data_IF_640054156233
#
_entry.id   IF_640054156233
#
_cell.length_a   1.000
_cell.length_b   1.000
_cell.length_c   1.000
_cell.angle_alpha   90.00
_cell.angle_beta   90.00
_cell.angle_gamma   90.00
#
_symmetry.space_group_name_H-M   'P 1'
#
loop_
_entity.id
_entity.type
_entity.pdbx_description
1 polymer ?
#
# COMPACT_ATOMS: atom_id res chain seq x y z
N UNK A 1 12.43 14.75 17.51
CA UNK A 1 13.59 15.12 17.01
C UNK A 1 12.25 15.72 15.76
N UNK A 2 12.59 16.90 15.16
CA UNK A 2 11.63 16.95 13.86
C UNK A 2 12.26 16.11 12.63
N UNK A 3 11.17 15.70 11.57
CA UNK A 3 12.10 14.94 10.57
C UNK A 3 12.73 15.79 9.75
N UNK A 4 13.24 17.15 9.50
CA UNK A 4 14.05 17.58 8.54
C UNK A 4 15.64 17.53 9.33
N UNK A 5 15.54 17.50 10.52
CA UNK A 5 17.05 17.47 11.30
C UNK A 5 17.21 16.05 11.35
N UNK A 6 16.43 15.02 11.65
CA UNK A 6 16.35 13.14 11.42
C UNK A 6 16.83 12.76 10.01
N UNK A 7 16.51 13.49 8.47
CA UNK A 7 16.67 13.49 7.40
C UNK A 7 18.20 13.79 7.41
N UNK A 8 18.51 15.05 7.70
CA UNK A 8 19.79 15.52 7.54
C UNK A 8 21.25 14.25 8.26
N UNK A 9 20.43 13.89 9.86
CA UNK A 9 21.64 13.54 10.62
C UNK A 9 21.77 12.30 9.80
N UNK A 10 20.75 11.09 9.43
CA UNK A 10 20.77 10.45 8.36
C UNK A 10 21.69 10.50 7.08
N UNK A 11 21.60 11.49 6.54
CA UNK A 11 22.15 11.72 5.11
C UNK A 11 23.56 11.79 5.58
N UNK A 12 24.09 11.66 7.01
CA UNK A 12 25.40 11.52 7.80
C UNK A 12 25.89 10.84 7.81
N UNK A 13 25.13 9.91 7.69
CA UNK A 13 24.63 8.77 8.16
C UNK A 13 25.22 7.96 9.65
N UNK A 14 24.33 8.94 10.28
CA UNK A 14 23.56 8.20 11.88
C UNK A 14 22.89 7.28 11.43
N UNK A 15 23.06 6.20 12.02
CA UNK A 15 22.01 5.29 12.12
C UNK A 15 20.13 5.38 12.67
N UNK A 16 20.73 5.82 14.28
CA UNK A 16 19.92 6.08 15.08
C UNK A 16 18.70 7.43 14.33
N UNK A 17 19.34 8.09 13.80
CA UNK A 17 18.15 9.10 12.60
C UNK A 17 17.53 8.63 11.65
N UNK A 18 18.46 8.01 11.27
CA UNK A 18 17.30 6.65 9.94
C UNK A 18 16.71 6.07 10.52
N UNK A 19 17.12 5.14 11.62
CA UNK A 19 15.77 4.21 12.27
C UNK A 19 14.79 5.04 12.93
N UNK A 20 14.72 5.71 13.59
CA UNK A 20 14.02 6.95 13.84
C UNK A 20 13.04 7.58 12.53
N UNK A 21 13.46 7.75 11.30
CA UNK A 21 12.94 8.00 10.01
C UNK A 21 11.77 6.55 9.42
N UNK A 22 12.75 5.11 9.93
CA UNK A 22 11.90 3.81 9.34
C UNK A 22 10.78 3.48 10.32
N UNK A 23 10.86 3.75 11.76
CA UNK A 23 9.70 3.33 12.41
C UNK A 23 8.74 4.56 12.21
N UNK A 24 8.69 5.79 11.87
CA UNK A 24 7.40 7.12 11.36
C UNK A 24 7.19 6.49 10.28
N UNK A 25 7.29 5.83 9.03
CA UNK A 25 6.73 4.96 8.15
C UNK A 25 6.80 4.02 7.86
N UNK A 26 6.94 2.86 8.86
CA UNK A 26 7.00 1.41 8.49
C UNK A 26 5.81 0.99 8.16
N UNK A 27 5.34 1.12 9.04
CA UNK A 27 3.89 0.61 9.12
C UNK A 27 2.61 1.34 7.52
N UNK A 28 2.96 2.26 7.35
CA UNK A 28 2.22 2.90 6.04
C UNK A 28 3.16 2.04 5.32
N UNK A 29 4.37 1.92 4.84
CA UNK A 29 5.55 1.73 3.81
C UNK A 29 4.70 -0.41 3.44
N UNK A 30 4.78 -0.65 4.46
CA UNK A 30 3.85 -2.41 4.69
C UNK A 30 2.26 -2.18 4.25
N UNK A 31 1.39 -1.62 4.71
CA UNK A 31 0.16 -1.08 4.42
C UNK A 31 0.38 -1.01 2.68
N UNK A 32 1.07 0.23 2.12
CA UNK A 32 1.17 0.25 0.64
C UNK A 32 1.54 -1.37 -0.19
N UNK A 33 2.64 -1.79 0.76
CA UNK A 33 3.40 -2.95 0.01
C UNK A 33 2.07 -3.97 0.07
N UNK A 34 1.81 -4.26 1.25
CA UNK A 34 0.71 -5.46 1.07
C UNK A 34 -0.68 -5.25 0.30
N UNK A 35 -1.26 -3.88 -0.23
CA UNK A 35 -2.45 -3.75 -1.06
C UNK A 35 -1.83 -3.78 -2.25
N UNK A 36 -0.59 -3.85 -3.26
CA UNK A 36 -0.05 -4.48 -4.05
C UNK A 36 0.22 -5.36 -4.40
N UNK A 37 0.80 -5.93 -3.38
CA UNK A 37 0.97 -7.94 -3.04
C UNK A 37 0.38 -8.30 -3.19
N UNK A 38 -0.67 -7.96 -2.41
CA UNK A 38 -1.90 -9.25 -2.12
C UNK A 38 -1.22 -10.56 -0.98
N UNK A 39 0.21 -10.32 -0.50
CA UNK A 39 0.78 -11.59 0.09
C UNK A 39 1.91 -10.89 1.22
N UNK A 40 1.74 -11.18 2.59
CA UNK A 40 2.36 -10.41 3.75
C UNK A 40 3.59 -10.94 3.87
N UNK A 41 4.07 -11.91 3.43
CA UNK A 41 5.29 -12.50 3.02
C UNK A 41 6.60 -11.39 2.36
N UNK A 42 5.56 -11.43 1.17
CA UNK A 42 5.96 -10.34 -0.26
C UNK A 42 5.82 -8.76 0.08
N UNK A 43 4.66 -8.64 0.83
CA UNK A 43 4.94 -7.17 1.32
C UNK A 43 6.01 -6.85 2.36
N UNK A 44 6.76 -7.92 3.41
CA UNK A 44 7.64 -7.44 4.09
C UNK A 44 8.73 -7.54 3.55
N UNK A 45 9.12 -8.41 2.45
CA UNK A 45 10.13 -8.47 1.83
C UNK A 45 10.51 -6.92 0.41
N UNK A 46 9.35 -6.84 0.28
CA UNK A 46 9.28 -5.50 -0.83
C UNK A 46 9.79 -4.24 0.04
N UNK A 47 8.98 -4.34 1.49
CA UNK A 47 9.19 -3.14 2.12
C UNK A 47 10.57 -3.05 2.32
N UNK A 48 11.41 -4.13 3.22
CA UNK A 48 12.79 -3.84 3.82
C UNK A 48 13.76 -4.03 2.47
N UNK A 49 13.59 -4.46 1.33
CA UNK A 49 13.91 -4.18 0.08
C UNK A 49 14.43 -2.20 -0.01
N UNK A 50 12.79 -1.85 0.28
CA UNK A 50 12.52 -0.51 0.12
C UNK A 50 12.97 0.73 1.36
N UNK A 51 13.19 -0.32 2.15
CA UNK A 51 14.44 0.48 3.32
C UNK A 51 15.41 0.34 3.09
N UNK A 52 16.31 -0.69 2.64
CA UNK A 52 17.68 -0.63 1.86
C UNK A 52 17.78 0.49 0.80
N UNK A 53 16.95 0.18 0.29
CA UNK A 53 17.10 1.04 -1.22
C UNK A 53 16.69 2.81 -0.66
N UNK A 54 16.23 3.20 -0.18
CA UNK A 54 15.92 4.28 1.04
C UNK A 54 17.39 4.85 1.79
N UNK A 55 18.21 3.57 2.32
CA UNK A 55 19.23 3.82 2.89
C UNK A 55 20.06 4.74 1.91
N UNK A 56 20.70 3.47 0.55
CA UNK A 56 21.40 3.26 -0.27
C UNK A 56 21.05 5.40 -1.03
N UNK A 57 20.18 5.51 -0.98
CA UNK A 57 19.56 6.32 -1.79
C UNK A 57 19.07 8.03 -1.08
N UNK A 58 19.50 7.68 0.13
CA UNK A 58 19.21 9.06 0.91
C UNK A 58 19.36 10.56 0.93
N UNK A 59 20.76 10.45 0.23
CA UNK A 59 21.63 11.60 -0.35
C UNK A 59 21.41 12.39 -1.92
N UNK A 60 20.00 11.49 -2.51
CA UNK A 60 19.05 12.00 -3.64
C UNK A 60 18.07 12.33 -3.36
N UNK A 61 17.67 12.43 -2.06
CA UNK A 61 16.74 13.24 -1.63
C UNK A 61 16.69 14.66 -1.98
N UNK A 62 15.91 15.19 -2.21
CA UNK A 62 16.12 17.17 -2.81
C UNK A 62 14.99 17.73 -2.01
N UNK A 63 14.73 17.14 -0.74
CA UNK A 63 13.37 18.30 -0.36
C UNK A 63 12.41 17.96 -0.87
N UNK A 64 10.94 18.55 -0.37
CA UNK A 64 10.17 17.94 -0.75
C UNK A 64 9.31 17.20 0.42
N UNK A 65 7.79 16.29 0.12
CA UNK A 65 7.34 15.35 0.89
C UNK A 65 8.75 14.01 1.23
N UNK A 66 9.05 13.64 2.04
CA UNK A 66 9.74 12.45 2.54
C UNK A 66 9.12 11.53 2.29
N UNK A 67 7.71 11.51 3.25
CA UNK A 67 6.94 10.60 2.95
C UNK A 67 6.34 10.17 1.31
N UNK A 68 6.32 10.94 0.71
CA UNK A 68 5.94 10.78 -1.14
C UNK A 68 7.00 10.32 -1.56
N UNK A 69 8.47 10.37 -1.29
CA UNK A 69 9.83 10.28 -1.51
C UNK A 69 9.69 8.50 -1.29
N UNK A 70 9.29 8.30 -0.27
CA UNK A 70 9.88 6.64 0.30
C UNK A 70 8.74 6.23 -0.22
N UNK A 71 7.32 6.47 -0.27
CA UNK A 71 6.41 5.58 -0.74
C UNK A 71 6.61 5.38 -2.36
N UNK A 72 7.27 6.33 -3.00
CA UNK A 72 7.66 5.95 -4.36
C UNK A 72 8.71 4.83 -4.40
N UNK A 73 9.58 5.06 -3.58
CA UNK A 73 10.47 3.66 -3.65
C UNK A 73 9.61 2.66 -2.95
N UNK A 74 9.23 2.44 -2.00
CA UNK A 74 7.92 1.15 -1.87
C UNK A 74 7.41 0.95 -2.71
N UNK A 75 6.64 1.87 -3.60
CA UNK A 75 5.47 1.50 -4.94
C UNK A 75 6.43 0.55 -5.81
N UNK A 76 7.73 1.41 -5.77
CA UNK A 76 8.42 1.00 -7.29
C UNK A 76 9.27 -0.77 -6.99
N UNK A 77 9.37 -1.11 -5.72
CA UNK A 77 10.46 -2.09 -4.78
C UNK A 77 8.82 -3.31 -5.81
N UNK A 78 7.75 -3.08 -4.97
CA UNK A 78 6.46 -3.72 -4.97
C UNK A 78 6.33 -4.21 -6.30
N UNK A 79 6.61 -3.38 -7.67
CA UNK A 79 6.22 -3.58 -8.82
C UNK A 79 7.59 -3.86 -9.76
N UNK A 80 8.84 -4.03 -9.23
CA UNK A 80 10.14 -4.86 -9.23
C UNK A 80 9.97 -6.45 -8.95
N UNK A 81 9.42 -6.75 -8.13
CA UNK A 81 9.33 -8.11 -7.07
C UNK A 81 8.06 -8.89 -8.18
N UNK A 82 6.83 -8.06 -8.42
CA UNK A 82 5.96 -8.54 -9.24
C UNK A 82 6.41 -8.86 -10.45
N UNK A 83 7.10 -8.07 -11.04
CA UNK A 83 7.74 -8.29 -12.39
C UNK A 83 8.88 -9.71 -12.71
N UNK A 84 9.62 -10.02 -11.58
CA UNK A 84 10.47 -10.83 -11.41
C UNK A 84 9.52 -11.97 -10.88
N UNK A 85 8.44 -11.88 -10.18
CA UNK A 85 7.97 -13.19 -10.25
C UNK A 85 7.26 -13.74 -11.59
N UNK A 86 6.43 -12.61 -12.29
CA UNK A 86 6.21 -12.87 -13.56
C UNK A 86 7.08 -13.73 -14.69
N UNK A 87 8.53 -13.01 -14.65
CA UNK A 87 9.21 -13.59 -15.44
C UNK A 87 10.11 -15.31 -14.94
N UNK A 88 9.84 -15.41 -13.88
CA UNK A 88 10.19 -16.39 -13.33
C UNK A 88 8.93 -17.22 -12.95
N UNK A 89 8.10 -18.19 -13.67
CA UNK A 89 7.22 -18.92 -12.68
C UNK A 89 7.65 -19.94 -12.11
N UNK A 90 7.40 -19.77 -10.78
CA UNK A 90 7.77 -20.94 -9.67
C UNK A 90 7.64 -22.37 -9.76
N UNK A 91 8.79 -22.45 -10.34
CA UNK A 91 8.73 -24.59 -10.80
C UNK A 91 8.56 -24.72 -9.56
N UNK A 92 7.23 -25.30 -8.91
CA UNK A 92 6.38 -25.79 -7.98
C UNK A 92 7.49 -26.88 -7.49
N UNK A 93 8.32 -26.66 -7.03
CA UNK A 93 9.39 -27.61 -6.07
C UNK A 93 8.00 -27.85 -5.07
N UNK A 94 7.58 -29.43 -5.56
CA UNK A 94 6.43 -29.72 -4.51
C UNK A 94 7.12 -29.42 -2.90
N UNK A 95 6.01 -29.34 -1.77
CA UNK A 95 6.26 -29.03 -0.53
C UNK A 95 6.38 -30.51 0.09
N UNK A 96 7.89 -30.46 0.24
CA UNK A 96 8.24 -31.48 1.14
C UNK A 96 7.06 -30.98 2.36
N UNK A 97 6.72 -31.80 3.06
CA UNK A 97 5.81 -31.81 4.34
C UNK A 97 6.73 -31.84 5.43
N UNK A 98 7.22 -30.31 5.75
CA UNK A 98 7.92 -30.27 7.16
C UNK A 98 7.13 -29.78 8.25
N UNK A 99 6.91 -29.99 9.26
CA UNK A 99 6.08 -30.02 10.10
C UNK A 99 6.13 -28.27 10.80
N UNK A 100 4.81 -27.72 10.63
CA UNK A 100 3.75 -26.67 11.02
C UNK A 100 4.59 -26.27 12.05
N UNK A 101 5.81 -24.67 12.41
CA UNK A 101 5.55 -23.98 12.94
C UNK A 101 4.82 -22.84 12.71
N UNK A 102 3.59 -22.26 13.02
CA UNK A 102 3.02 -21.54 12.76
C UNK A 102 4.02 -20.18 13.37
N UNK A 103 4.34 -19.76 12.35
CA UNK A 103 4.85 -18.35 13.11
C UNK A 103 4.10 -17.00 13.44
N UNK A 104 4.15 -16.81 14.29
CA UNK A 104 2.72 -15.74 15.45
C UNK A 104 3.12 -15.11 14.66
N UNK A 105 1.89 -14.79 14.40
CA UNK A 105 1.75 -12.57 13.76
C UNK A 105 2.31 -12.16 14.84
N UNK A 106 3.02 -10.68 13.95
CA UNK A 106 3.56 -10.31 15.40
C UNK A 106 2.57 -9.24 16.39
N UNK A 107 2.54 -9.73 17.78
CA UNK A 107 1.78 -9.24 18.72
C UNK A 107 1.10 -6.92 18.35
N UNK A 108 1.78 -6.91 17.41
CA UNK A 108 0.67 -5.54 17.08
C UNK A 108 -0.42 -5.81 16.00
N UNK A 109 -0.68 -6.65 15.89
CA UNK A 109 -1.47 -6.76 14.77
C UNK A 109 -3.11 -7.59 15.55
N UNK A 110 -3.00 -7.27 16.73
CA UNK A 110 -3.78 -7.47 17.85
C UNK A 110 -4.71 -6.44 17.47
N UNK A 111 -5.85 -6.38 16.79
CA UNK A 111 -6.77 -5.33 16.64
C UNK A 111 -7.91 -5.72 17.79
N UNK A 112 -8.83 -4.43 18.38
CA UNK A 112 -9.59 -4.13 19.61
C UNK A 112 -10.55 -5.61 19.04
N UNK A 113 -10.90 -6.36 20.19
CA UNK A 113 -11.73 -7.04 20.59
C UNK A 113 -13.34 -6.65 19.99
N UNK A 114 -13.95 -6.55 18.94
CA UNK A 114 -14.25 -6.72 17.72
C UNK A 114 -15.30 -8.39 18.23
N UNK A 115 -16.54 -8.22 18.35
CA UNK A 115 -17.21 -9.85 18.31
C UNK A 115 -17.56 -10.19 17.40
N UNK A 116 -17.05 -11.57 17.45
CA UNK A 116 -16.65 -12.36 16.38
C UNK A 116 -17.33 -12.12 15.01
N UNK A 117 -18.77 -11.83 15.38
CA UNK A 117 -20.22 -11.69 14.14
C UNK A 117 -19.71 -10.72 13.36
N UNK A 118 -19.17 -9.59 14.21
CA UNK A 118 -18.63 -7.86 13.40
C UNK A 118 -16.90 -7.97 12.59
N UNK A 119 -16.29 -9.07 13.27
CA UNK A 119 -14.94 -9.48 12.59
C UNK A 119 -15.16 -10.47 11.49
N UNK A 120 -16.18 -10.94 11.00
CA UNK A 120 -16.34 -11.66 9.86
C UNK A 120 -17.06 -10.84 9.06
N UNK A 121 -18.16 -10.16 9.06
CA UNK A 121 -18.63 -8.98 8.09
C UNK A 121 -17.42 -7.84 7.64
N UNK A 122 -16.37 -7.22 8.82
CA UNK A 122 -15.18 -6.50 8.36
C UNK A 122 -14.75 -6.71 7.12
N UNK A 123 -14.23 -8.42 7.81
CA UNK A 123 -13.27 -9.36 7.25
C UNK A 123 -13.71 -9.44 5.47
N UNK A 124 -14.62 -9.67 5.52
CA UNK A 124 -15.96 -10.13 4.04
C UNK A 124 -15.65 -8.28 3.28
N UNK A 125 -15.71 -7.41 4.02
CA UNK A 125 -15.71 -6.55 3.12
C UNK A 125 -14.28 -5.87 2.37
N UNK A 126 -13.11 -6.33 3.97
CA UNK A 126 -11.74 -5.91 3.63
C UNK A 126 -11.49 -6.78 2.23
N UNK A 127 -11.88 -7.74 2.13
CA UNK A 127 -11.79 -8.72 1.05
C UNK A 127 -12.56 -8.33 -0.11
N UNK A 128 -13.45 -7.78 -0.26
CA UNK A 128 -13.73 -6.81 -1.50
C UNK A 128 -12.98 -5.74 -1.89
N UNK A 129 -12.83 -4.90 -1.05
CA UNK A 129 -11.81 -4.30 -1.16
C UNK A 129 -10.51 -4.11 -1.59
N UNK A 130 -9.94 -4.80 -1.07
CA UNK A 130 -8.86 -5.47 -1.50
C UNK A 130 -8.60 -6.17 -3.14
N UNK A 131 -9.94 -7.21 -3.49
CA UNK A 131 -10.24 -7.96 -4.46
C UNK A 131 -10.05 -6.62 -6.00
N UNK A 132 -11.31 -5.59 -5.18
CA UNK A 132 -11.43 -4.23 -6.25
C UNK A 132 -10.22 -3.50 -6.19
N UNK A 133 -9.40 -3.62 -5.29
CA UNK A 133 -7.72 -2.37 -5.70
C UNK A 133 -7.13 -3.53 -6.48
N UNK A 134 -6.76 -5.02 -6.58
CA UNK A 134 -5.98 -5.94 -7.07
C UNK A 134 -6.40 -5.65 -8.80
N UNK A 135 -7.90 -5.54 -9.21
CA UNK A 135 -8.06 -5.38 -10.61
C UNK A 135 -7.85 -3.91 -11.07
N UNK A 136 -7.23 -2.71 -9.99
CA UNK A 136 -7.21 -1.92 -11.04
C UNK A 136 -5.30 -1.80 -11.66
N UNK A 137 -5.77 -0.96 -12.58
CA UNK A 137 -4.36 -0.74 -13.72
C UNK A 137 -3.49 -0.16 -12.54
N UNK A 138 -1.82 -0.82 -12.90
CA UNK A 138 -0.97 -0.47 -11.69
C UNK A 138 -0.91 1.27 -11.40
N UNK A 139 -0.83 1.61 -12.60
CA UNK A 139 -0.67 3.22 -12.30
C UNK A 139 -2.13 3.99 -11.69
N UNK A 140 -3.72 3.23 -11.72
CA UNK A 140 -4.64 3.71 -11.35
C UNK A 140 -4.16 3.23 -9.62
N UNK A 141 -4.01 2.24 -9.18
CA UNK A 141 -3.66 1.84 -8.09
C UNK A 141 -2.71 2.71 -7.57
N UNK A 142 -1.54 2.64 -7.79
CA UNK A 142 -0.67 3.50 -7.16
C UNK A 142 -1.62 5.06 -6.86
N UNK A 143 -1.64 5.51 -7.62
CA UNK A 143 -2.42 6.92 -7.10
C UNK A 143 -3.46 6.94 -6.04
N UNK A 144 -4.25 5.76 -6.67
CA UNK A 144 -5.71 5.28 -5.37
C UNK A 144 -4.93 5.32 -4.07
N UNK A 145 -4.03 4.45 -3.97
CA UNK A 145 -3.03 3.86 -2.55
C UNK A 145 -2.96 5.25 -1.93
N UNK A 146 -2.00 6.11 -2.95
CA UNK A 146 -1.00 7.32 -2.12
C UNK A 146 -2.30 8.27 -1.72
N UNK A 147 -3.02 8.49 -2.37
CA UNK A 147 -4.29 9.53 -2.22
C UNK A 147 -5.47 9.76 -1.47
N UNK A 148 -5.99 7.92 -1.15
CA UNK A 148 -7.49 7.66 -1.23
C UNK A 148 -7.14 7.10 0.54
N UNK A 149 -5.87 5.96 0.53
CA UNK A 149 -5.44 4.97 1.24
C UNK A 149 -4.59 6.10 2.51
N UNK A 150 -3.73 6.62 1.53
CA UNK A 150 -2.54 7.20 2.58
C UNK A 150 -2.46 8.98 3.26
N UNK A 151 -3.76 9.25 2.22
CA UNK A 151 -4.15 10.65 2.81
C UNK A 151 -3.48 11.68 2.29
N UNK A 152 -2.32 11.54 0.78
CA UNK A 152 -1.31 12.34 0.07
C UNK A 152 -2.02 13.62 -0.75
N UNK A 153 -1.62 14.78 -0.60
CA UNK A 153 -1.89 15.51 -1.47
C UNK A 153 -1.49 15.12 -2.93
N UNK A 154 -2.58 16.00 -3.48
CA UNK A 154 -3.13 15.58 -5.20
C UNK A 154 -0.82 16.12 -5.44
N UNK A 155 -0.38 17.08 -4.76
CA UNK A 155 1.24 17.97 -5.16
C UNK A 155 1.99 17.03 -4.79
N UNK A 156 2.22 16.38 -3.49
CA UNK A 156 2.95 15.46 -3.38
C UNK A 156 3.01 14.21 -3.90
N UNK A 157 1.75 13.43 -4.21
CA UNK A 157 1.58 12.35 -5.22
C UNK A 157 2.81 12.66 -6.67
N UNK A 158 1.85 13.33 -7.42
CA UNK A 158 2.48 14.04 -8.77
C UNK A 158 4.07 14.59 -8.48
N UNK A 159 4.73 14.71 -7.94
CA UNK A 159 6.34 14.95 -6.79
C UNK A 159 6.22 13.43 -7.26
N UNK A 160 5.53 12.87 -6.39
CA UNK A 160 6.27 11.12 -6.50
C UNK A 160 6.33 10.12 -7.55
N UNK A 161 5.30 10.23 -8.28
CA UNK A 161 5.47 9.37 -9.26
C UNK A 161 6.10 10.50 -10.55
N UNK A 162 6.49 11.12 -10.27
CA UNK A 162 6.80 12.27 -11.23
C UNK A 162 5.97 12.47 -12.74
N UNK A 163 5.04 12.85 -12.62
CA UNK A 163 3.26 13.43 -13.21
C UNK A 163 3.23 14.52 -13.06
N UNK A 164 2.09 15.45 -14.22
CA UNK A 164 1.75 16.30 -13.83
C UNK A 164 0.38 15.97 -12.71
N UNK A 165 -0.20 17.39 -11.86
CA UNK A 165 -1.23 16.99 -11.09
C UNK A 165 -2.65 16.99 -11.76
N UNK A 166 -2.54 17.09 -13.13
CA UNK A 166 -3.72 16.58 -13.48
C UNK A 166 -3.77 15.98 -13.81
N UNK A 167 -2.67 14.50 -14.40
CA UNK A 167 -2.65 13.59 -15.09
C UNK A 167 -3.06 13.14 -13.53
N UNK A 168 -2.20 13.02 -11.95
CA UNK A 168 -2.93 13.12 -10.76
C UNK A 168 -4.60 12.88 -10.74
N UNK A 169 -4.79 13.71 -10.71
CA UNK A 169 -6.34 13.93 -10.66
C UNK A 169 -7.05 12.60 -11.76
N UNK A 170 -7.12 12.99 -12.93
CA UNK A 170 -7.82 11.97 -14.12
C UNK A 170 -7.19 11.00 -13.46
N UNK A 171 -5.76 9.99 -13.48
CA UNK A 171 -6.17 8.72 -13.06
C UNK A 171 -6.93 8.45 -11.59
N UNK A 172 -6.94 9.44 -10.51
CA UNK A 172 -7.37 9.19 -9.37
C UNK A 172 -8.87 9.17 -9.56
N UNK A 173 -9.45 10.06 -10.84
CA UNK A 173 -11.16 10.06 -10.98
C UNK A 173 -11.72 8.14 -11.94
N UNK A 174 -10.54 7.79 -12.40
CA UNK A 174 -10.81 6.64 -13.69
C UNK A 174 -10.27 5.42 -11.93
N UNK A 175 -9.60 5.70 -11.17
CA UNK A 175 -9.38 4.68 -10.13
C UNK A 175 -11.07 4.55 -9.59
N UNK A 176 -10.98 5.74 -9.00
CA UNK A 176 -12.51 5.71 -8.17
C UNK A 176 -13.98 5.50 -9.03
N UNK A 177 -13.76 5.46 -9.72
CA UNK A 177 -14.91 4.92 -11.08
C UNK A 177 -15.04 3.52 -11.09
N UNK A 178 -13.45 2.20 -11.12
CA UNK A 178 -13.56 1.26 -10.87
C UNK A 178 -13.68 0.65 -10.01
N UNK A 179 -13.28 1.32 -8.58
CA UNK A 179 -13.51 1.19 -7.28
C UNK A 179 -15.19 0.30 -6.79
N UNK A 180 -15.81 1.78 -7.64
CA UNK A 180 -17.05 1.56 -7.04
C UNK A 180 -17.95 0.74 -8.52
N UNK A 181 -17.45 0.01 -9.87
CA UNK A 181 -17.83 -0.32 -10.09
C UNK A 181 -17.82 -1.65 -9.93
N UNK A 182 -16.65 -1.90 -9.45
CA UNK A 182 -16.24 -3.05 -8.70
C UNK A 182 -17.15 -3.61 -7.48
N UNK A 183 -17.02 -2.46 -6.59
CA UNK A 183 -17.93 -2.76 -5.03
C UNK A 183 -19.36 -2.49 -4.85
N UNK A 184 -19.92 -2.60 -6.25
CA UNK A 184 -21.47 -2.64 -6.64
C UNK A 184 -21.59 -4.36 -6.54
N UNK A 185 -20.95 -4.77 -6.69
CA UNK A 185 -20.58 -6.28 -7.18
C UNK A 185 -20.98 -6.89 -5.35
N UNK A 186 -20.31 -6.05 -4.48
CA UNK A 186 -20.28 -6.67 -3.07
C UNK A 186 -21.45 -5.36 -2.08
N UNK A 187 -22.39 -5.13 -3.12
CA UNK A 187 -22.83 -4.29 -2.33
C UNK A 187 -23.70 -4.50 -0.79
N UNK A 188 -24.04 -5.79 -0.88
CA UNK A 188 -24.52 -6.22 0.23
C UNK A 188 -23.61 -6.34 1.58
N UNK A 189 -21.90 -6.22 1.16
CA UNK A 189 -21.10 -5.90 2.58
C UNK A 189 -20.68 -4.35 2.72
N UNK A 190 -21.30 -3.71 1.78
CA UNK A 190 -21.52 -2.43 2.30
C UNK A 190 -22.54 -1.73 3.18
N UNK A 191 -21.33 -1.00 4.05
CA UNK A 191 -22.39 0.16 5.01
C UNK A 191 -23.78 0.62 4.44
N UNK A 192 -25.12 0.38 4.66
CA UNK A 192 -26.06 0.94 4.01
C UNK A 192 -26.01 2.58 3.74
N UNK A 193 -25.65 3.52 4.06
CA UNK A 193 -24.98 4.80 3.46
C UNK A 193 -24.43 4.76 2.23
N UNK A 194 -24.12 3.75 1.85
CA UNK A 194 -23.03 3.28 1.09
C UNK A 194 -23.81 2.59 -0.94
N UNK A 195 -24.73 2.22 0.09
CA UNK A 195 -25.34 1.06 -1.12
C UNK A 195 -26.70 1.79 -1.65
N UNK A 196 -25.82 2.17 -2.55
CA UNK A 196 -26.30 3.96 -4.00
C UNK A 196 -27.53 3.04 -4.37
N UNK A 197 -28.75 3.57 -4.58
CA UNK A 197 -30.01 3.47 -4.77
C UNK A 197 -30.41 3.38 -6.59
N UNK A 198 -30.11 2.57 -6.74
CA UNK A 198 -29.92 2.15 -8.74
C UNK A 198 -31.49 2.63 -8.96
N UNK A 199 -32.79 2.92 -8.14
CA UNK A 199 -33.85 3.54 -8.95
C UNK A 199 -33.85 4.78 -9.37
N UNK A 200 -32.72 5.74 -9.29
CA UNK A 200 -32.90 6.96 -10.30
C UNK A 200 -32.33 7.34 -11.16
N UNK A 201 -32.02 5.79 -12.11
CA UNK A 201 -31.74 6.46 -13.29
C UNK A 201 -31.92 5.77 -14.53
N UNK A 202 -33.69 5.45 -14.86
CA UNK A 202 -34.71 5.92 -15.27
C UNK A 202 -35.49 6.42 -15.68
N UNK A 203 -35.27 7.74 -16.10
CA UNK A 203 -36.29 8.22 -16.77
C UNK A 203 -35.47 9.22 -17.70
#
# INVERSE_FOLDING_TARGET
>A
MDENTLINLARKGELDAFNQLILMYQDMAFNVAYRIMNDDAAAADATQDAVISMYRRIDTYRGGSFKAWFMRIVTNQCYDALRWQKRRPAVALEPETDDGEQMESPAWLEDDKLKPEESLEKNELEDAIQHCINHLPKDFKTVFLLVDVNGEDYETVAESIQSPVGTVKSRLSRARQRMQRCLQNFRELLPAIFRLNTEDNDV
#
